data_IF_001618156501
#
_entry.id   IF_001618156501
#
_cell.length_a   1.000
_cell.length_b   1.000
_cell.length_c   1.000
_cell.angle_alpha   90.00
_cell.angle_beta   90.00
_cell.angle_gamma   90.00
#
_symmetry.space_group_name_H-M   'P 1'
#
loop_
_entity.id
_entity.type
_entity.pdbx_description
1 polymer ?
#
# COMPACT_ATOMS: atom_id res chain seq x y z
N UNK A 1 -16.72 11.67 26.58
CA UNK A 1 -16.09 11.77 24.93
C UNK A 1 -14.65 12.07 24.79
N UNK A 2 -14.30 11.10 24.75
CA UNK A 2 -12.71 11.13 24.28
C UNK A 2 -12.62 11.61 23.12
N UNK A 3 -11.59 12.75 22.65
CA UNK A 3 -11.28 13.54 21.48
C UNK A 3 -10.47 12.82 21.30
N UNK A 4 -10.08 11.96 20.53
CA UNK A 4 -9.10 11.51 19.73
C UNK A 4 -8.07 12.26 18.92
N UNK A 5 -7.48 13.11 19.80
CA UNK A 5 -6.59 14.06 18.99
C UNK A 5 -5.38 13.69 18.02
N UNK A 6 -5.29 13.40 16.53
CA UNK A 6 -4.78 12.71 16.13
C UNK A 6 -3.40 13.81 15.70
N UNK A 7 -2.41 13.78 16.83
CA UNK A 7 -1.80 14.64 16.07
C UNK A 7 -0.62 14.52 14.86
N UNK A 8 -0.82 15.66 13.94
CA UNK A 8 -0.40 15.51 13.12
C UNK A 8 1.21 15.06 12.94
N UNK A 9 1.32 13.89 11.84
CA UNK A 9 3.25 13.13 11.94
C UNK A 9 3.81 14.75 11.65
N UNK A 10 4.78 14.33 12.22
CA UNK A 10 5.88 15.46 11.70
C UNK A 10 6.36 14.62 10.57
N UNK A 11 6.29 15.75 9.81
CA UNK A 11 6.74 15.67 8.34
C UNK A 11 7.07 14.11 7.67
N UNK A 12 5.83 13.68 7.08
CA UNK A 12 5.39 12.16 6.94
C UNK A 12 7.01 12.14 5.99
N UNK A 13 8.09 11.16 5.73
CA UNK A 13 8.94 10.91 5.07
C UNK A 13 8.16 10.66 3.69
N UNK A 14 8.43 11.63 2.36
CA UNK A 14 7.71 11.73 1.30
C UNK A 14 7.63 9.53 0.93
N UNK A 15 6.70 9.11 0.62
CA UNK A 15 6.51 7.77 0.21
C UNK A 15 7.74 7.49 -0.86
N UNK A 16 8.60 7.40 -1.46
CA UNK A 16 9.33 7.40 -2.07
C UNK A 16 9.32 5.36 -2.80
N UNK A 17 9.23 5.16 -4.27
CA UNK A 17 9.43 4.37 -4.74
C UNK A 17 10.51 3.45 -4.10
N UNK A 18 10.57 2.34 -3.63
CA UNK A 18 11.68 1.40 -3.29
C UNK A 18 11.40 -0.04 -3.74
N UNK A 19 12.75 -0.91 -3.95
CA UNK A 19 12.97 -1.97 -4.59
C UNK A 19 12.44 -3.15 -3.15
N UNK A 20 11.46 -3.99 -2.91
CA UNK A 20 11.19 -4.39 -1.92
C UNK A 20 12.13 -5.79 -1.61
N UNK A 21 12.22 -6.49 -0.26
CA UNK A 21 12.69 -7.79 0.02
C UNK A 21 12.41 -8.55 -0.01
N UNK A 22 13.08 -9.85 -0.38
CA UNK A 22 12.45 -11.08 -0.08
C UNK A 22 12.32 -11.53 1.42
N UNK A 23 13.71 -11.44 1.75
CA UNK A 23 13.29 -12.42 3.31
C UNK A 23 13.05 -10.98 4.49
N UNK A 24 13.37 -9.93 4.41
CA UNK A 24 13.45 -8.83 5.47
C UNK A 24 12.43 -7.84 5.13
N UNK A 25 11.86 -7.42 6.01
CA UNK A 25 10.81 -5.82 5.85
C UNK A 25 11.84 -5.00 5.60
N UNK A 26 11.79 -4.29 5.18
CA UNK A 26 12.28 -2.73 4.54
C UNK A 26 11.41 -1.50 5.41
N UNK A 27 11.38 -0.59 5.88
CA UNK A 27 10.78 0.55 6.37
C UNK A 27 10.48 1.12 4.65
N UNK A 28 9.33 1.32 4.47
CA UNK A 28 9.07 1.80 2.79
C UNK A 28 8.59 3.67 3.17
N UNK A 29 7.77 4.01 4.27
CA UNK A 29 7.79 5.22 5.01
C UNK A 29 8.09 5.23 6.32
N UNK A 30 7.56 6.63 7.37
CA UNK A 30 7.07 6.10 8.66
C UNK A 30 5.86 5.36 9.23
N UNK A 31 5.30 4.97 8.33
CA UNK A 31 3.84 3.98 8.48
C UNK A 31 3.85 2.43 8.49
N UNK A 32 4.98 2.29 7.68
CA UNK A 32 5.04 1.07 6.75
C UNK A 32 6.11 0.69 6.60
N UNK A 33 6.25 -1.23 7.09
CA UNK A 33 7.18 -2.04 6.87
C UNK A 33 7.04 -2.43 5.70
N UNK A 34 7.48 -3.07 4.56
CA UNK A 34 6.80 -4.13 3.55
C UNK A 34 8.16 -5.00 2.90
N UNK A 35 7.76 -6.27 2.40
CA UNK A 35 8.52 -6.94 1.96
C UNK A 35 7.47 -7.77 0.76
N UNK A 36 8.54 -8.87 0.06
CA UNK A 36 8.10 -9.55 -1.03
C UNK A 36 7.99 -11.74 -1.01
N UNK A 37 7.00 -12.33 -1.37
CA UNK A 37 7.39 -13.41 -1.25
C UNK A 37 7.60 -14.03 -2.44
N UNK A 38 8.43 -13.77 -3.15
CA UNK A 38 8.92 -14.05 -4.65
C UNK A 38 9.53 -13.12 -5.24
N UNK A 39 10.61 -13.59 -5.77
CA UNK A 39 11.30 -12.76 -6.87
C UNK A 39 10.48 -11.92 -7.88
N UNK A 40 10.30 -11.00 -8.45
CA UNK A 40 9.56 -10.11 -9.34
C UNK A 40 10.61 -8.43 -9.72
N UNK A 41 10.86 -8.19 -10.85
CA UNK A 41 10.78 -6.81 -11.17
C UNK A 41 9.63 -5.83 -10.92
N UNK A 42 10.00 -4.77 -10.08
CA UNK A 42 9.49 -4.03 -9.60
C UNK A 42 9.44 -3.25 -8.18
N UNK A 43 8.55 -1.86 -8.36
CA UNK A 43 8.89 -1.91 -6.99
C UNK A 43 7.52 -1.18 -6.01
N UNK A 44 7.78 -1.05 -4.93
CA UNK A 44 7.04 -0.26 -3.71
C UNK A 44 6.70 0.73 -4.09
N UNK A 45 5.12 1.21 -3.99
CA UNK A 45 5.10 3.13 -4.57
C UNK A 45 3.76 2.85 -3.63
N UNK A 46 3.18 4.66 -3.50
CA UNK A 46 1.79 4.64 -3.35
C UNK A 46 0.90 4.27 -4.39
N UNK A 47 -0.32 3.93 -3.82
CA UNK A 47 -1.39 2.91 -5.14
C UNK A 47 -1.46 4.43 -6.13
N UNK A 48 -1.90 5.62 -5.74
CA UNK A 48 -2.15 7.11 -6.39
C UNK A 48 -3.24 6.70 -7.00
N UNK A 49 -3.42 7.89 -7.45
CA UNK A 49 -5.03 8.02 -8.55
C UNK A 49 -4.96 6.86 -9.26
N UNK A 50 -4.01 6.67 -9.98
CA UNK A 50 -3.49 5.78 -11.19
C UNK A 50 -4.26 4.19 -10.25
N UNK A 51 -3.52 3.76 -9.62
CA UNK A 51 -3.85 2.46 -8.88
C UNK A 51 -5.59 2.82 -8.55
N UNK A 52 -6.12 3.59 -8.08
CA UNK A 52 -7.40 3.51 -7.59
C UNK A 52 -8.15 3.64 -8.85
N UNK A 53 -7.72 4.38 -9.92
CA UNK A 53 -8.66 4.22 -11.26
C UNK A 53 -8.74 3.07 -11.91
N UNK A 54 -7.67 2.21 -12.21
CA UNK A 54 -7.20 0.80 -11.88
C UNK A 54 -8.03 -0.20 -11.59
N UNK A 55 -8.15 -0.25 -10.26
CA UNK A 55 -8.92 -0.83 -9.09
C UNK A 55 -10.58 -0.63 -9.25
N UNK A 56 -10.77 0.48 -9.95
CA UNK A 56 -12.59 0.76 -9.86
C UNK A 56 -12.94 -0.27 -10.77
N UNK A 57 -11.74 -0.08 -12.01
CA UNK A 57 -12.50 -0.66 -14.02
C UNK A 57 -11.90 -2.14 -13.49
N UNK A 58 -11.75 -2.74 -12.06
CA UNK A 58 -11.73 -4.19 -11.46
C UNK A 58 -13.12 -4.75 -10.66
N UNK A 59 -13.85 -3.41 -10.53
CA UNK A 59 -14.60 -3.81 -9.62
C UNK A 59 -14.07 -3.67 -8.33
N UNK A 60 -12.86 -3.68 -8.02
CA UNK A 60 -12.57 -3.75 -6.38
C UNK A 60 -13.50 -2.95 -5.40
N UNK A 61 -13.04 -1.42 -5.96
CA UNK A 61 -13.15 -0.25 -5.54
C UNK A 61 -14.30 0.34 -5.62
N UNK A 62 -14.98 0.83 -4.78
CA UNK A 62 -16.81 1.28 -5.08
C UNK A 62 -16.66 2.97 -5.30
N UNK A 63 -18.08 3.47 -5.71
CA UNK A 63 -17.74 5.03 -5.81
C UNK A 63 -17.18 5.67 -4.35
N UNK A 64 -17.12 4.79 -2.91
CA UNK A 64 -17.57 5.37 -2.16
C UNK A 64 -16.40 4.92 -1.34
N UNK A 65 -15.49 3.97 -1.70
CA UNK A 65 -14.63 3.45 -0.89
C UNK A 65 -14.68 1.83 -0.42
N UNK A 66 -13.79 1.56 0.11
CA UNK A 66 -13.82 0.01 0.48
C UNK A 66 -13.59 -0.65 1.91
N UNK A 67 -14.74 -1.26 2.21
CA UNK A 67 -14.79 -2.07 3.18
C UNK A 67 -15.07 -0.67 4.33
N UNK A 68 -15.97 0.41 4.43
CA UNK A 68 -16.30 1.55 4.72
C UNK A 68 -15.36 2.70 5.30
N UNK A 69 -14.05 2.31 4.55
CA UNK A 69 -13.09 3.09 4.60
C UNK A 69 -13.36 4.35 2.70
N UNK A 70 -12.88 5.54 3.59
CA UNK A 70 -12.99 6.28 1.85
C UNK A 70 -11.67 5.80 1.32
N UNK A 71 -12.20 6.54 -0.03
CA UNK A 71 -11.45 5.94 -1.09
C UNK A 71 -9.97 7.01 -0.41
N UNK A 72 -9.93 8.21 -0.28
CA UNK A 72 -8.82 9.15 -0.06
C UNK A 72 -7.98 8.51 1.05
N UNK A 73 -8.24 7.40 2.02
CA UNK A 73 -7.24 6.84 2.41
C UNK A 73 -6.37 5.88 1.75
N UNK A 74 -6.51 5.26 0.76
CA UNK A 74 -5.91 4.27 0.11
C UNK A 74 -5.02 4.75 -1.00
N UNK A 75 -5.22 6.23 -1.37
CA UNK A 75 -4.28 6.99 -2.13
C UNK A 75 -2.93 6.61 -1.94
N UNK A 76 -2.53 6.78 -0.69
CA UNK A 76 -1.30 6.83 0.12
C UNK A 76 -0.42 5.21 0.38
N UNK A 77 -1.47 4.40 -0.01
CA UNK A 77 -1.49 3.02 1.18
C UNK A 77 -0.76 2.35 -0.24
N UNK A 78 0.73 1.93 0.71
CA UNK A 78 1.61 0.95 -0.45
C UNK A 78 0.58 -0.20 -1.13
N UNK A 79 1.48 -0.19 -2.54
CA UNK A 79 1.40 -1.41 -3.42
C UNK A 79 1.89 -1.22 -4.02
N UNK A 80 2.47 -2.55 -5.15
CA UNK A 80 3.59 -3.08 -5.60
C UNK A 80 3.19 -3.11 -7.18
N UNK A 81 4.64 -2.35 -8.31
CA UNK A 81 3.90 -2.15 -9.49
C UNK A 81 5.50 -2.27 -10.29
N UNK A 82 5.11 -3.21 -11.30
CA UNK A 82 6.08 -3.58 -12.03
C UNK A 82 6.07 -2.66 -13.82
N UNK A 83 6.28 -3.06 -14.87
CA UNK A 83 6.24 -2.20 -16.07
C UNK A 83 5.05 -2.76 -16.75
N UNK A 84 4.30 -3.39 -16.23
CA UNK A 84 3.25 -3.67 -16.75
C UNK A 84 2.30 -3.12 -16.11
N UNK A 85 2.13 -3.05 -15.33
CA UNK A 85 1.54 -2.02 -13.92
C UNK A 85 1.16 -2.42 -12.49
N UNK A 86 0.06 -2.47 -11.73
CA UNK A 86 -0.16 -2.62 -10.38
C UNK A 86 -0.19 -4.22 -10.03
N UNK A 87 0.45 -5.11 -9.59
CA UNK A 87 1.14 -6.18 -8.96
C UNK A 87 -0.42 -6.59 -7.91
N UNK A 88 -0.33 -5.87 -7.10
CA UNK A 88 -0.65 -5.99 -5.52
C UNK A 88 -0.92 -4.64 -4.97
N UNK A 89 -2.40 -5.11 -4.37
CA UNK A 89 -2.28 -3.44 -3.42
C UNK A 89 -3.38 -4.39 -2.02
N UNK A 90 -2.52 -4.86 -1.24
CA UNK A 90 -2.76 -5.72 0.13
C UNK A 90 -4.38 -5.04 0.53
N UNK A 91 -3.95 -3.71 1.52
CA UNK A 91 -5.17 -2.75 1.82
C UNK A 91 -6.51 -2.94 1.36
N UNK A 92 -6.30 -3.10 -0.10
CA UNK A 92 -8.26 -3.58 -0.99
C UNK A 92 -8.11 -4.96 -1.72
N UNK A 93 -7.10 -6.25 -0.67
CA UNK A 93 -7.26 -7.33 -1.25
C UNK A 93 -6.86 -7.97 -3.00
N UNK A 94 -6.18 -7.02 -3.27
CA UNK A 94 -5.75 -7.22 -5.13
C UNK A 94 -4.41 -8.11 -4.69
N UNK A 95 -4.62 -8.75 -5.64
CA UNK A 95 -3.42 -9.29 -6.54
C UNK A 95 -3.48 -10.23 -7.92
N UNK A 96 -2.57 -9.76 -8.17
CA UNK A 96 -2.71 -10.61 -9.74
C UNK A 96 -3.04 -12.39 -9.53
N UNK A 97 -3.54 -13.12 -9.72
CA UNK A 97 -3.24 -14.67 -9.72
C UNK A 97 -1.51 -15.02 -10.27
N UNK A 98 -1.33 -15.76 -9.34
CA UNK A 98 0.17 -16.15 -9.39
C UNK A 98 1.45 -15.17 -9.23
N UNK A 99 0.89 -14.07 -9.19
CA UNK A 99 2.37 -13.11 -9.32
C UNK A 99 2.35 -13.03 -7.36
N UNK A 100 3.85 -12.04 -7.49
CA UNK A 100 4.69 -11.61 -6.02
C UNK A 100 3.59 -10.94 -5.17
N UNK A 101 3.41 -11.12 -4.32
CA UNK A 101 2.60 -10.68 -2.80
C UNK A 101 3.21 -9.86 -2.06
N UNK A 102 2.76 -9.08 -2.11
CA UNK A 102 3.33 -7.64 -1.37
C UNK A 102 2.64 -7.87 0.22
N UNK A 103 3.58 -7.91 0.86
CA UNK A 103 3.30 -8.11 3.03
C UNK A 103 3.80 -6.94 3.11
N UNK A 104 2.84 -6.05 4.43
CA UNK A 104 2.42 -4.84 4.85
C UNK A 104 2.75 -5.45 6.07
N UNK A 105 3.85 -4.24 7.34
CA UNK A 105 3.30 -4.40 8.69
C UNK A 105 3.37 -3.04 9.05
N UNK A 106 2.74 -2.43 10.20
CA UNK A 106 2.60 -1.41 10.61
C UNK A 106 3.58 -1.01 11.70
N UNK A 107 4.36 0.00 11.86
CA UNK A 107 5.57 0.49 12.73
C UNK A 107 5.18 0.41 13.82
N UNK A 108 4.09 1.08 13.99
CA UNK A 108 2.98 1.30 15.91
C UNK A 108 3.01 -0.07 16.00
N UNK A 109 3.41 -0.80 16.04
CA UNK A 109 3.03 -1.87 16.64
C UNK A 109 4.30 -2.43 17.05
N UNK A 110 5.42 -1.58 17.26
CA UNK A 110 6.79 -1.90 18.09
C UNK A 110 6.86 -1.21 18.92
N UNK A 111 6.50 -0.87 19.87
CA UNK A 111 6.59 -0.15 21.06
C UNK A 111 5.59 -0.20 22.34
#
# INVERSE_FOLDING_TARGET
KELLLYKEPKSLDASVPIKPSLNKYKKWDSRFLVKINKPCEGMVRELGKDGIKFLKTKKIVGKNGYDNVPISAFYSAPSFWNKKGLISAPFLGYLIKGQTVLYIRNIDLLH
#
